data_IF_104734263711
#
_entry.id   IF_104734263711
#
_cell.length_a   1.000
_cell.length_b   1.000
_cell.length_c   1.000
_cell.angle_alpha   90.00
_cell.angle_beta   90.00
_cell.angle_gamma   90.00
#
_symmetry.space_group_name_H-M   'P 1'
#
loop_
_entity.id
_entity.type
_entity.pdbx_description
1 polymer ?
#
# COMPACT_ATOMS: atom_id res chain seq x y z
N UNK A 1 4.21 6.97 -15.91
CA UNK A 1 3.54 8.27 -15.72
C UNK A 1 2.64 9.05 -16.26
N UNK A 2 1.38 8.98 -15.38
CA UNK A 2 0.37 9.58 -16.12
C UNK A 2 0.61 10.98 -15.81
N UNK A 3 0.07 11.90 -16.94
CA UNK A 3 0.10 13.07 -16.79
C UNK A 3 -0.38 14.19 -16.11
N UNK A 4 -0.07 14.77 -15.82
CA UNK A 4 -0.55 15.79 -14.33
C UNK A 4 -1.97 16.20 -14.00
N UNK A 5 -2.60 15.99 -15.57
CA UNK A 5 -4.49 16.06 -15.79
C UNK A 5 -4.60 14.76 -15.82
N UNK A 6 -3.87 13.52 -15.58
CA UNK A 6 -5.09 12.55 -15.51
C UNK A 6 -4.87 12.04 -14.46
N UNK A 7 -6.44 11.56 -14.26
CA UNK A 7 -6.67 11.07 -12.71
C UNK A 7 -6.48 9.43 -12.77
N UNK A 8 -6.45 8.92 -11.48
CA UNK A 8 -6.01 7.68 -11.22
C UNK A 8 -7.14 6.88 -11.00
N UNK A 9 -8.04 6.65 -12.14
CA UNK A 9 -9.19 5.71 -12.20
C UNK A 9 -8.95 4.71 -12.96
N UNK A 10 -9.80 3.52 -12.96
CA UNK A 10 -9.83 2.56 -13.39
C UNK A 10 -9.58 2.57 -15.18
N UNK A 11 -10.81 3.29 -15.20
CA UNK A 11 -11.12 3.76 -17.41
C UNK A 11 -9.89 4.28 -17.73
N UNK A 12 -9.40 4.96 -16.91
CA UNK A 12 -7.55 5.74 -17.52
C UNK A 12 -6.72 4.85 -17.07
N UNK A 13 -6.63 4.35 -16.62
CA UNK A 13 -5.06 2.96 -16.18
C UNK A 13 -5.60 1.57 -17.66
N UNK A 14 -7.02 1.44 -17.66
CA UNK A 14 -7.46 0.27 -18.60
C UNK A 14 -6.83 0.64 -19.77
N UNK A 15 -7.58 2.00 -20.33
CA UNK A 15 -7.11 2.59 -21.46
C UNK A 15 -5.00 2.43 -21.69
N UNK A 16 -4.50 2.99 -20.75
CA UNK A 16 -3.47 3.11 -20.77
C UNK A 16 -2.68 1.74 -21.13
N UNK A 17 -2.85 0.87 -20.41
CA UNK A 17 -3.03 -0.93 -20.14
C UNK A 17 -2.57 -1.08 -21.54
N UNK A 18 -3.72 -0.58 -22.35
CA UNK A 18 -4.55 -1.59 -23.80
C UNK A 18 -3.62 -0.59 -24.78
N UNK A 19 -2.96 0.80 -24.29
CA UNK A 19 -2.01 1.62 -25.60
C UNK A 19 -0.67 1.30 -25.38
N UNK A 20 -0.52 0.42 -24.61
CA UNK A 20 1.30 0.01 -24.66
C UNK A 20 1.00 -1.72 -24.54
N UNK A 21 0.15 -2.25 -24.89
CA UNK A 21 -0.19 -3.45 -25.35
C UNK A 21 0.31 -3.97 -23.70
N UNK A 22 0.19 -3.55 -22.77
CA UNK A 22 1.21 -4.51 -21.38
C UNK A 22 0.80 -5.52 -21.35
N UNK A 23 -0.34 -6.78 -21.71
CA UNK A 23 -0.83 -7.45 -21.96
C UNK A 23 -0.06 -8.92 -22.93
N UNK A 24 0.33 -8.51 -24.14
CA UNK A 24 1.24 -9.05 -25.10
C UNK A 24 2.72 -8.91 -24.50
N UNK A 25 3.24 -7.98 -23.60
CA UNK A 25 4.49 -7.95 -23.09
C UNK A 25 4.43 -8.70 -21.41
N UNK A 26 3.61 -9.62 -21.31
CA UNK A 26 3.46 -9.87 -19.77
C UNK A 26 4.23 -8.98 -18.68
N UNK A 27 4.32 -7.90 -18.82
CA UNK A 27 5.00 -7.21 -17.91
C UNK A 27 4.79 -6.99 -16.33
N UNK A 28 5.92 -6.66 -15.37
CA UNK A 28 5.83 -6.91 -14.24
C UNK A 28 5.29 -5.49 -13.59
N UNK A 29 3.93 -5.31 -12.92
CA UNK A 29 3.76 -3.52 -12.48
C UNK A 29 3.77 -3.48 -10.93
N UNK A 30 4.84 -2.54 -10.75
CA UNK A 30 4.93 -1.73 -9.77
C UNK A 30 4.11 -0.96 -9.46
N UNK A 31 3.55 -0.51 -8.37
CA UNK A 31 2.54 1.13 -8.55
C UNK A 31 3.01 1.35 -6.86
N UNK A 32 2.24 2.31 -6.54
CA UNK A 32 1.51 2.56 -5.55
C UNK A 32 0.30 1.68 -4.51
N UNK A 33 0.00 1.59 -3.14
CA UNK A 33 -1.16 0.82 -2.82
C UNK A 33 -2.30 1.23 -3.40
N UNK A 34 -2.65 2.53 -3.47
CA UNK A 34 -3.83 2.65 -3.88
C UNK A 34 -3.79 2.57 -5.38
N UNK A 35 -2.54 2.66 -6.15
CA UNK A 35 -2.63 2.77 -7.75
C UNK A 35 -2.93 0.87 -8.19
N UNK A 36 -2.11 -0.03 -7.25
CA UNK A 36 -2.35 -1.72 -6.90
C UNK A 36 -4.01 -1.71 -6.72
N UNK A 37 -4.79 -1.28 -5.86
CA UNK A 37 -5.91 -0.96 -5.70
C UNK A 37 -6.99 -1.12 -6.74
N UNK A 38 -6.72 0.10 -7.75
CA UNK A 38 -7.44 -0.09 -9.03
C UNK A 38 -7.00 -1.36 -10.04
N UNK A 39 -5.83 -1.42 -10.00
CA UNK A 39 -5.66 -2.33 -11.02
C UNK A 39 -6.10 -3.77 -10.71
N UNK A 40 -6.11 -4.15 -9.61
CA UNK A 40 -7.03 -5.62 -9.22
C UNK A 40 -8.57 -5.28 -9.02
N UNK A 41 -9.07 -4.19 -9.21
CA UNK A 41 -10.40 -3.71 -9.48
C UNK A 41 -10.81 -3.44 -8.02
N UNK A 42 -10.45 -3.36 -6.86
CA UNK A 42 -10.94 -3.14 -5.29
C UNK A 42 -11.08 -1.86 -5.35
N UNK A 43 -12.32 -2.02 -4.85
CA UNK A 43 -13.01 -0.40 -4.54
C UNK A 43 -11.64 0.35 -3.52
N UNK A 44 -12.38 1.85 -4.06
CA UNK A 44 -11.28 2.55 -3.04
C UNK A 44 -11.66 3.08 -2.03
N UNK A 45 -10.77 3.52 -1.12
CA UNK A 45 -11.13 4.08 0.24
C UNK A 45 -11.03 2.77 1.77
N UNK A 46 -11.55 3.20 2.62
CA UNK A 46 -11.27 2.16 4.33
C UNK A 46 -12.63 1.16 4.11
N UNK A 47 -12.34 0.47 3.39
CA UNK A 47 -13.10 -1.06 3.18
C UNK A 47 -12.85 -2.14 3.60
N UNK A 48 -13.73 -2.58 4.26
CA UNK A 48 -13.56 -3.90 5.10
C UNK A 48 -12.32 -5.24 4.86
N UNK A 49 -12.84 -5.05 3.48
CA UNK A 49 -11.48 -6.46 2.88
C UNK A 49 -10.61 -5.24 1.69
N UNK A 50 -9.93 -4.72 1.83
CA UNK A 50 -9.00 -3.92 1.34
C UNK A 50 -7.42 -4.66 1.19
N UNK A 51 -7.50 -5.79 0.91
CA UNK A 51 -6.11 -6.88 0.57
C UNK A 51 -6.69 -7.17 -0.58
N UNK A 52 -5.42 -7.24 -1.69
CA UNK A 52 -5.56 -8.17 -2.83
C UNK A 52 -5.18 -9.30 -2.24
N UNK A 53 -4.30 -9.78 -1.89
CA UNK A 53 -3.93 -10.36 -1.42
C UNK A 53 -4.67 -12.06 -0.45
N UNK A 54 -4.84 -11.35 0.27
CA UNK A 54 -5.39 -11.99 1.82
C UNK A 54 -7.31 -11.56 1.83
N UNK A 55 -7.91 -12.34 2.37
CA UNK A 55 -9.53 -11.61 3.26
C UNK A 55 -9.19 -11.54 4.48
N UNK A 56 -8.07 -10.37 4.51
CA UNK A 56 -7.90 -9.70 5.78
C UNK A 56 -9.22 -8.80 6.24
N UNK A 57 -9.64 -8.85 7.15
CA UNK A 57 -11.02 -7.79 7.76
C UNK A 57 -10.75 -6.90 8.35
N UNK A 58 -9.95 -5.93 7.86
CA UNK A 58 -10.08 -3.92 8.83
C UNK A 58 -10.77 -3.99 9.61
N UNK A 59 -11.66 -4.78 10.17
CA UNK A 59 -12.95 -4.24 10.70
C UNK A 59 -12.36 -5.22 12.20
N UNK A 60 -12.15 -6.82 12.18
CA UNK A 60 -12.14 -7.92 13.14
C UNK A 60 -11.00 -7.41 14.27
N UNK A 61 -11.31 -5.77 15.13
CA UNK A 61 -10.15 -5.68 16.00
C UNK A 61 -9.75 -6.63 17.38
N UNK A 62 -10.53 -7.70 17.08
CA UNK A 62 -10.42 -8.71 18.12
C UNK A 62 -9.54 -9.89 17.58
N UNK A 63 -9.34 -10.04 16.27
CA UNK A 63 -8.66 -11.19 15.59
C UNK A 63 -7.46 -10.81 14.94
N UNK A 64 -7.01 -9.31 14.73
CA UNK A 64 -5.61 -8.26 14.49
C UNK A 64 -4.88 -8.65 14.49
N UNK A 65 -4.28 -8.98 15.82
CA UNK A 65 -2.85 -9.17 16.11
C UNK A 65 -2.91 -10.82 16.73
N UNK A 66 -4.05 -11.64 16.38
CA UNK A 66 -4.00 -13.36 17.34
C UNK A 66 -3.90 -13.83 16.05
N UNK A 67 -4.62 -13.37 14.82
CA UNK A 67 -4.37 -14.23 13.32
C UNK A 67 -3.40 -13.62 12.86
N UNK A 68 -2.42 -14.65 12.55
CA UNK A 68 -1.53 -14.56 11.73
C UNK A 68 -1.42 -14.49 9.93
N UNK A 69 -2.25 -15.92 10.09
CA UNK A 69 -2.76 -15.97 8.48
C UNK A 69 -3.71 -15.53 8.16
N UNK A 70 -4.21 -15.01 7.13
CA UNK A 70 -5.55 -14.87 6.43
C UNK A 70 -5.77 -15.93 5.28
N UNK A 71 -7.35 -16.39 5.16
CA UNK A 71 -7.55 -16.78 4.32
C UNK A 71 -6.83 -16.31 2.69
N UNK A 72 -6.16 -16.92 1.69
CA UNK A 72 -5.84 -15.98 0.48
C UNK A 72 -6.93 -16.01 -0.36
N UNK A 73 -6.71 -14.99 -1.13
CA UNK A 73 -7.92 -14.19 -2.23
C UNK A 73 -7.31 -14.90 -3.50
N UNK A 74 -8.09 -16.19 -3.45
CA UNK A 74 -8.11 -16.53 -5.25
C UNK A 74 -8.66 -16.58 -6.02
N UNK A 75 -9.58 -15.76 -6.15
CA UNK A 75 -10.54 -14.76 -7.35
C UNK A 75 -10.72 -13.52 -6.65
N UNK A 76 -10.49 -12.32 -7.95
CA UNK A 76 -10.99 -11.31 -8.18
C UNK A 76 -12.76 -11.20 -8.39
N UNK A 77 -13.57 -11.47 -7.49
CA UNK A 77 -14.77 -11.22 -8.78
C UNK A 77 -15.79 -10.25 -8.28
N UNK A 78 -16.32 -9.07 -8.91
CA UNK A 78 -16.89 -8.01 -8.86
C UNK A 78 -17.94 -8.39 -7.92
N UNK A 79 -18.37 -7.40 -6.98
CA UNK A 79 -19.41 -7.48 -6.13
C UNK A 79 -19.15 -8.50 -4.91
N UNK A 80 -18.08 -9.29 -4.93
CA UNK A 80 -17.94 -9.53 -3.75
C UNK A 80 -16.36 -9.02 -3.19
N UNK A 81 -16.70 -9.20 -1.68
CA UNK A 81 -15.65 -8.88 -0.78
C UNK A 81 -14.89 -7.72 -1.60
N UNK A 82 -15.03 -6.67 -1.28
CA UNK A 82 -15.04 -5.25 -2.39
C UNK A 82 -13.80 -4.66 -3.31
N UNK A 83 -13.98 -5.94 -4.45
CA UNK A 83 -13.99 -6.32 -5.80
C UNK A 83 -15.12 -5.25 -6.49
N UNK A 84 -14.81 -4.22 -6.69
CA UNK A 84 -15.77 -3.45 -7.47
C UNK A 84 -15.86 -3.42 -9.45
N UNK A 85 -14.49 -3.68 -9.78
CA UNK A 85 -14.41 -4.18 -11.57
C UNK A 85 -13.60 -5.17 -11.35
N UNK A 86 -13.48 -5.97 -12.78
CA UNK A 86 -12.42 -6.84 -13.03
C UNK A 86 -10.93 -6.56 -13.04
N UNK A 87 -10.21 -7.48 -12.71
CA UNK A 87 -9.16 -6.93 -12.61
C UNK A 87 -8.43 -6.39 -13.95
N UNK A 88 -7.61 -5.50 -14.00
CA UNK A 88 -6.89 -5.28 -15.47
C UNK A 88 -5.39 -5.65 -15.65
N UNK A 89 -4.53 -6.14 -14.37
CA UNK A 89 -3.75 -6.93 -14.33
C UNK A 89 -3.77 -8.21 -12.95
N UNK A 90 -2.90 -9.21 -13.56
CA UNK A 90 -2.79 -10.13 -13.04
C UNK A 90 -2.38 -10.42 -11.65
N UNK A 91 -2.79 -10.97 -10.35
CA UNK A 91 -2.21 -9.99 -8.72
C UNK A 91 -0.92 -11.21 -9.25
N UNK A 92 -0.74 -12.00 -9.48
CA UNK A 92 0.75 -12.69 -9.83
C UNK A 92 2.43 -11.51 -10.75
N UNK A 93 1.37 -10.58 -11.28
CA UNK A 93 2.16 -9.65 -11.95
C UNK A 93 2.07 -8.18 -11.42
N UNK A 94 1.60 -8.15 -9.96
CA UNK A 94 2.11 -6.96 -9.32
C UNK A 94 3.14 -7.42 -8.20
N UNK A 95 4.21 -6.14 -8.58
CA UNK A 95 5.06 -5.93 -7.22
C UNK A 95 4.80 -4.92 -6.40
N UNK A 96 4.76 -5.82 -4.94
CA UNK A 96 4.71 -5.32 -3.82
C UNK A 96 5.24 -4.06 -3.79
N UNK A 97 5.16 -2.68 -3.62
CA UNK A 97 6.32 -1.54 -3.58
C UNK A 97 6.61 -1.47 -2.17
N UNK A 98 8.08 -1.92 -2.03
CA UNK A 98 8.63 -2.07 -0.68
C UNK A 98 9.05 -0.79 -0.26
N UNK A 99 9.20 0.50 -0.96
CA UNK A 99 9.11 1.37 0.39
C UNK A 99 8.07 2.36 0.85
N UNK A 100 6.94 1.73 -0.22
CA UNK A 100 5.72 1.96 0.36
C UNK A 100 5.18 1.64 1.95
N UNK A 101 5.67 0.34 1.65
CA UNK A 101 5.24 -0.46 2.92
C UNK A 101 6.15 -0.40 3.79
N UNK A 102 7.47 -0.14 3.72
CA UNK A 102 8.76 0.33 5.04
C UNK A 102 8.52 1.39 5.51
N UNK A 103 7.98 2.46 4.28
CA UNK A 103 7.11 3.81 5.30
C UNK A 103 6.19 4.11 6.00
N UNK A 104 5.10 3.05 5.68
CA UNK A 104 3.90 2.60 6.21
C UNK A 104 4.50 2.24 8.02
N UNK A 105 4.97 0.63 7.53
CA UNK A 105 5.50 0.68 8.82
C UNK A 105 5.97 1.14 10.08
N UNK A 106 7.05 2.25 9.42
CA UNK A 106 8.52 2.41 10.03
C UNK A 106 7.06 3.77 11.14
N UNK A 107 6.26 4.41 10.12
CA UNK A 107 5.22 5.66 10.42
C UNK A 107 4.33 5.26 11.84
N UNK A 108 3.41 3.97 11.63
CA UNK A 108 3.21 2.86 12.50
C UNK A 108 3.68 2.98 13.52
N UNK A 109 4.92 2.50 13.48
CA UNK A 109 6.06 2.18 14.63
C UNK A 109 6.30 3.23 15.47
N UNK A 110 6.61 4.67 14.70
CA UNK A 110 6.89 6.56 15.80
C UNK A 110 5.54 6.32 16.49
N UNK A 111 4.40 6.17 15.75
CA UNK A 111 3.16 6.88 16.15
C UNK A 111 2.69 6.03 17.74
N UNK A 112 2.88 4.72 17.82
CA UNK A 112 3.30 3.76 19.12
C UNK A 112 3.76 3.93 20.11
N UNK A 113 4.59 4.82 19.48
CA UNK A 113 6.01 5.06 20.67
C UNK A 113 5.92 6.07 21.18
N UNK A 114 6.02 5.81 22.92
CA UNK A 114 6.18 6.82 24.12
C UNK A 114 7.00 8.36 23.87
N UNK A 115 6.51 8.87 23.34
CA UNK A 115 7.01 10.52 23.20
C UNK A 115 8.71 10.92 23.95
N UNK A 116 8.10 11.06 25.35
CA UNK A 116 8.59 11.46 26.02
C UNK A 116 10.02 10.03 26.57
N UNK A 117 9.92 8.89 25.87
CA UNK A 117 10.67 7.93 26.13
C UNK A 117 12.34 8.03 25.28
N UNK A 118 13.03 7.17 26.34
CA UNK A 118 14.59 6.77 25.27
C UNK A 118 14.41 6.86 23.80
N UNK A 119 13.77 5.95 23.30
CA UNK A 119 13.43 5.68 22.04
C UNK A 119 13.36 6.82 20.97
N UNK A 120 11.75 7.65 21.43
CA UNK A 120 11.94 8.70 20.96
C UNK A 120 13.01 9.50 20.88
N UNK A 121 14.03 10.10 22.16
CA UNK A 121 15.09 10.76 21.90
C UNK A 121 16.00 9.99 21.02
N UNK A 122 16.10 9.07 20.90
CA UNK A 122 17.00 8.05 20.02
C UNK A 122 17.14 8.57 18.96
N UNK A 123 15.49 8.38 17.83
CA UNK A 123 15.32 8.98 16.77
C UNK A 123 15.54 10.42 16.85
N UNK A 124 15.28 11.32 17.70
CA UNK A 124 15.66 13.05 17.71
C UNK A 124 17.00 13.20 17.25
N UNK A 125 18.18 12.56 17.77
CA UNK A 125 19.23 12.32 18.07
C UNK A 125 20.18 11.59 16.85
N UNK A 126 19.52 10.54 15.94
CA UNK A 126 19.94 9.79 15.02
C UNK A 126 19.40 10.75 14.09
N UNK A 127 18.14 11.17 14.01
CA UNK A 127 17.65 12.25 12.70
C UNK A 127 18.10 13.94 12.75
N UNK A 128 19.06 14.84 13.39
CA UNK A 128 19.12 16.07 13.56
C UNK A 128 18.37 16.97 13.09
N UNK A 129 18.10 16.49 11.88
CA UNK A 129 17.99 17.30 10.69
C UNK A 129 16.81 17.33 10.35
N UNK A 130 15.61 16.30 11.08
CA UNK A 130 14.76 16.34 11.05
C UNK A 130 13.55 16.93 11.86
N UNK A 131 13.04 18.12 11.96
CA UNK A 131 11.63 18.44 13.11
C UNK A 131 11.21 17.46 13.82
N UNK A 132 11.52 17.69 14.95
CA UNK A 132 10.04 16.96 15.94
C UNK A 132 9.01 16.30 15.76
N UNK A 133 8.11 17.31 15.11
CA UNK A 133 6.77 17.31 14.66
C UNK A 133 6.73 16.51 13.07
N UNK A 134 8.10 16.40 12.36
CA UNK A 134 8.15 15.53 11.40
C UNK A 134 8.68 13.70 11.72
N UNK A 135 9.26 13.67 13.00
CA UNK A 135 9.58 12.56 13.26
C UNK A 135 8.70 11.85 14.11
N UNK A 136 7.51 12.73 15.22
CA UNK A 136 6.09 11.97 15.13
C UNK A 136 5.13 11.75 14.13
N UNK A 137 5.08 12.02 13.24
CA UNK A 137 4.21 12.31 12.23
C UNK A 137 4.99 10.95 11.39
N UNK A 138 6.34 10.52 12.05
CA UNK A 138 6.82 9.12 11.49
C UNK A 138 7.73 9.40 9.61
N UNK A 139 8.06 10.47 9.21
CA UNK A 139 8.10 11.47 8.56
C UNK A 139 9.93 11.31 8.84
N UNK A 140 10.55 10.30 8.54
CA UNK A 140 12.12 10.23 8.72
C UNK A 140 12.82 10.08 7.48
N UNK A 141 12.65 11.09 6.81
CA UNK A 141 13.10 12.08 5.26
C UNK A 141 14.78 11.68 4.88
N UNK A 142 15.44 10.91 4.69
CA UNK A 142 16.52 9.95 4.45
C UNK A 142 17.31 8.59 4.45
N UNK A 143 16.29 7.75 4.44
CA UNK A 143 16.24 6.39 4.11
C UNK A 143 17.30 5.99 3.11
N UNK A 144 18.59 6.67 3.38
CA UNK A 144 19.24 5.26 3.06
C UNK A 144 19.78 4.44 4.09
N UNK A 145 19.05 3.62 3.89
CA UNK A 145 19.29 2.52 4.79
C UNK A 145 20.15 1.92 3.98
N UNK A 146 21.39 2.38 4.30
CA UNK A 146 22.67 1.61 3.89
C UNK A 146 22.60 0.24 4.72
N UNK A 147 22.83 -0.82 4.73
CA UNK A 147 23.05 -2.15 4.99
C UNK A 147 24.02 -1.74 5.76
#
# INVERSE_FOLDING_TARGET
MLAVRMKETYETLKYMLSSIECSKHSWHICADLKGIAVLVGLQAGYTKFCCFLCQWDSRDRKKHYIKKVWPKRQFLIPGVKNEENEPLVASEKILLPPLHIKLGLTKNFVKAMNFGGSGFQYLRLKFPKVSEAKIKEGYLLGLKLDN
#
